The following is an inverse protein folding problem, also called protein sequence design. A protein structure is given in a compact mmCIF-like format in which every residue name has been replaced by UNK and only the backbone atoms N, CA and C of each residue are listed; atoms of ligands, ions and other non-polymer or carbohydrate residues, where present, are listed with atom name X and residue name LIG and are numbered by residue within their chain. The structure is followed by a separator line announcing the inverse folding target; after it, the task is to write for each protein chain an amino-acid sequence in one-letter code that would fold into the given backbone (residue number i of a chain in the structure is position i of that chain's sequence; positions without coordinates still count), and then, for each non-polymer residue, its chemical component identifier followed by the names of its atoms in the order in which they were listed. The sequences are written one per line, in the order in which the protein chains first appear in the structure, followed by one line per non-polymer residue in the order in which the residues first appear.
data_IF_972247557161
#
_entry.id   IF_972247557161
#
_cell.length_a   1.000
_cell.length_b   1.000
_cell.length_c   1.000
_cell.angle_alpha   90.00
_cell.angle_beta   90.00
_cell.angle_gamma   90.00
#
_symmetry.space_group_name_H-M   'P 1'
#
loop_
_entity.id
_entity.type
_entity.pdbx_description
1 polymer ?
#
# COMPACT_ATOMS: atom_id res chain seq x y z
N UNK A 1 -0.38 -2.53 9.07
CA UNK A 1 -0.34 -3.29 8.07
C UNK A 1 0.68 -2.20 7.05
N UNK A 2 1.79 -3.04 6.71
CA UNK A 2 2.38 -1.89 5.86
C UNK A 2 2.41 -2.27 4.35
N UNK A 3 1.85 -1.26 3.26
CA UNK A 3 1.45 -0.99 2.15
C UNK A 3 2.51 -1.08 1.27
N UNK A 4 2.88 -1.66 0.14
CA UNK A 4 3.90 -1.63 -0.75
C UNK A 4 3.27 -1.53 -2.28
N UNK A 5 3.79 -0.48 -2.62
CA UNK A 5 3.57 -0.55 -4.18
C UNK A 5 4.60 -0.98 -5.11
N UNK A 6 4.29 -1.79 -5.81
CA UNK A 6 5.04 -2.47 -6.91
C UNK A 6 4.88 -2.10 -8.20
N UNK A 7 5.90 -1.56 -8.97
CA UNK A 7 6.00 -1.31 -10.31
C UNK A 7 6.44 -2.77 -11.53
N UNK A 8 6.08 -2.33 -12.33
CA UNK A 8 6.32 -3.19 -13.43
C UNK A 8 7.12 -3.23 -14.10
N UNK A 9 8.32 -3.68 -13.75
CA UNK A 9 9.42 -3.61 -14.31
C UNK A 9 9.59 -3.81 -15.70
N UNK A 10 8.88 -4.33 -16.67
CA UNK A 10 8.95 -4.42 -18.10
C UNK A 10 8.86 -3.42 -18.60
N UNK A 11 7.88 -2.17 -18.76
CA UNK A 11 7.99 -1.06 -19.28
C UNK A 11 9.41 -0.14 -19.11
N UNK A 12 10.28 -0.15 -17.99
CA UNK A 12 11.07 0.55 -17.92
C UNK A 12 12.81 0.12 -18.62
N UNK A 13 12.65 -1.47 -18.90
CA UNK A 13 13.72 -1.95 -19.56
C UNK A 13 13.49 -1.97 -21.39
N UNK A 14 12.27 -1.94 -21.55
CA UNK A 14 11.72 -1.74 -22.68
C UNK A 14 12.02 -0.19 -23.26
N UNK A 15 11.94 0.78 -22.24
CA UNK A 15 11.90 2.14 -22.24
C UNK A 15 13.49 2.64 -22.74
N UNK A 16 14.35 2.42 -21.85
CA UNK A 16 15.87 2.16 -22.20
C UNK A 16 16.77 1.62 -23.02
N UNK A 17 15.59 0.11 -23.51
CA UNK A 17 16.66 -0.23 -24.69
C UNK A 17 16.28 0.38 -25.95
N UNK A 18 15.10 1.29 -26.40
CA UNK A 18 14.67 2.11 -27.18
C UNK A 18 15.86 3.18 -27.54
N UNK A 19 15.81 4.05 -25.81
CA UNK A 19 16.90 5.01 -26.09
C UNK A 19 18.06 4.50 -26.30
N UNK A 20 18.72 3.40 -25.81
CA UNK A 20 19.56 2.77 -26.10
C UNK A 20 20.17 2.50 -27.99
N UNK A 21 19.19 2.46 -28.48
CA UNK A 21 19.03 2.29 -29.72
C UNK A 21 18.71 3.53 -30.95
N UNK A 22 18.11 4.39 -30.08
CA UNK A 22 17.92 5.89 -30.50
C UNK A 22 19.35 6.65 -30.56
N UNK A 23 20.18 6.40 -29.10
CA UNK A 23 21.63 7.04 -28.88
C UNK A 23 22.22 6.47 -29.84
N UNK A 24 22.34 5.15 -30.22
CA UNK A 24 23.38 4.54 -30.91
C UNK A 24 23.39 4.88 -32.36
N UNK A 25 21.89 5.35 -32.39
CA UNK A 25 21.71 6.18 -34.19
C UNK A 25 22.46 7.57 -34.76
N UNK A 26 22.43 8.52 -33.28
CA UNK A 26 22.63 9.71 -33.28
C UNK A 26 24.33 10.41 -33.07
N UNK A 27 24.93 9.57 -33.28
CA UNK A 27 26.28 9.89 -33.16
C UNK A 27 26.87 11.07 -34.23
N UNK A 28 26.06 12.01 -34.20
CA UNK A 28 26.97 13.43 -35.08
C UNK A 28 26.15 14.76 -34.33
N UNK A 29 26.20 14.83 -33.23
CA UNK A 29 25.73 15.86 -32.48
C UNK A 29 27.17 17.25 -31.98
N UNK A 30 27.48 17.88 -32.96
CA UNK A 30 28.26 19.00 -32.42
C UNK A 30 27.68 19.57 -31.46
N UNK A 31 27.92 19.94 -30.44
CA UNK A 31 27.33 20.99 -29.14
C UNK A 31 28.41 21.87 -29.67
N UNK A 32 27.86 23.10 -30.27
CA UNK A 32 28.81 24.69 -30.10
C UNK A 32 28.21 24.80 -28.68
N UNK A 33 29.50 24.78 -27.77
CA UNK A 33 29.02 25.96 -26.43
C UNK A 33 29.71 27.08 -26.55
N UNK A 34 28.60 28.00 -26.40
CA UNK A 34 28.97 29.30 -26.52
C UNK A 34 28.92 29.66 -24.89
N UNK A 35 29.92 30.47 -24.53
CA UNK A 35 30.15 30.51 -22.76
C UNK A 35 29.12 31.97 -22.87
N UNK A 36 28.34 32.51 -22.35
CA UNK A 36 27.61 33.47 -21.53
C UNK A 36 26.44 33.44 -21.34
N UNK A 37 25.91 32.97 -19.96
CA UNK A 37 24.83 33.51 -19.30
C UNK A 37 25.24 33.19 -17.59
N UNK A 38 25.94 33.22 -17.19
CA UNK A 38 26.00 33.00 -15.63
C UNK A 38 24.48 33.24 -15.00
N UNK A 39 23.55 33.15 -15.10
CA UNK A 39 22.22 33.47 -14.49
C UNK A 39 22.62 32.47 -12.94
N UNK A 40 22.96 32.85 -12.30
CA UNK A 40 22.51 32.07 -10.80
C UNK A 40 21.09 32.28 -10.09
N UNK A 41 20.99 31.09 -10.40
CA UNK A 41 19.42 30.63 -10.25
C UNK A 41 19.59 30.37 -8.82
N UNK A 42 19.65 30.90 -7.79
CA UNK A 42 19.47 31.38 -6.32
C UNK A 42 18.82 30.37 -5.78
N UNK A 43 18.21 29.14 -6.06
CA UNK A 43 17.12 28.62 -5.80
C UNK A 43 17.33 27.16 -6.44
N UNK A 44 18.47 26.39 -6.71
CA UNK A 44 18.70 24.98 -7.15
C UNK A 44 18.02 24.08 -6.50
N UNK A 45 16.71 23.54 -6.95
CA UNK A 45 15.77 22.75 -6.75
C UNK A 45 16.20 21.80 -6.08
N UNK A 46 16.75 21.23 -5.04
CA UNK A 46 17.75 19.72 -4.99
C UNK A 46 17.11 18.47 -5.25
N UNK A 47 16.64 18.34 -6.12
CA UNK A 47 15.61 17.04 -6.79
C UNK A 47 16.98 15.58 -6.93
N UNK A 48 16.32 14.78 -6.30
CA UNK A 48 16.72 13.29 -6.21
C UNK A 48 15.43 12.07 -6.48
N UNK A 49 15.42 10.65 -6.63
CA UNK A 49 14.54 10.36 -6.69
C UNK A 49 14.16 9.57 -5.35
N UNK A 50 12.64 9.72 -5.93
CA UNK A 50 12.48 8.81 -4.32
C UNK A 50 12.85 7.60 -3.48
N UNK A 51 13.80 7.19 -3.12
CA UNK A 51 14.21 5.87 -3.28
C UNK A 51 13.48 5.53 -1.85
N UNK A 52 13.74 3.74 -1.53
CA UNK A 52 13.28 3.72 -0.34
C UNK A 52 14.37 3.55 0.62
N UNK A 53 14.30 3.88 1.97
CA UNK A 53 15.28 4.27 3.18
C UNK A 53 14.39 3.60 4.54
N UNK A 54 15.44 3.05 5.17
CA UNK A 54 14.86 3.25 6.55
C UNK A 54 15.58 4.14 7.63
N UNK A 55 14.33 4.15 8.31
CA UNK A 55 14.39 5.25 9.11
C UNK A 55 14.77 4.44 10.69
N UNK A 56 16.22 5.29 11.26
CA UNK A 56 16.36 5.24 12.67
C UNK A 56 15.91 6.13 13.68
N UNK A 57 14.96 5.29 14.85
CA UNK A 57 15.72 4.27 15.78
C UNK A 57 14.89 2.88 15.59
N UNK A 58 14.04 2.85 15.03
CA UNK A 58 13.12 1.54 15.40
C UNK A 58 13.20 0.85 13.40
N UNK A 59 14.04 1.18 12.73
CA UNK A 59 14.05 0.45 11.18
C UNK A 59 12.82 0.00 10.70
N UNK A 60 12.42 1.81 10.53
CA UNK A 60 11.05 1.95 10.02
C UNK A 60 11.53 2.18 8.18
N UNK A 61 10.78 1.42 7.56
CA UNK A 61 10.51 1.73 6.00
C UNK A 61 10.35 3.30 5.90
N UNK A 62 11.09 3.55 4.93
CA UNK A 62 10.18 4.89 4.52
C UNK A 62 10.55 5.21 3.14
N UNK A 63 10.38 6.38 2.66
CA UNK A 63 10.42 6.54 1.47
C UNK A 63 11.36 8.03 1.47
N UNK A 64 12.52 8.07 0.76
CA UNK A 64 13.55 9.48 0.74
C UNK A 64 12.59 10.70 0.13
N UNK A 65 12.94 12.19 0.47
CA UNK A 65 12.03 13.14 0.59
C UNK A 65 12.45 14.22 0.89
N UNK A 66 12.49 14.81 0.25
CA UNK A 66 12.93 16.55 0.84
C UNK A 66 11.87 16.77 2.10
N UNK A 67 12.95 17.45 3.17
CA UNK A 67 11.91 17.69 4.47
C UNK A 67 10.60 18.76 4.52
N UNK A 68 10.62 19.48 3.41
CA UNK A 68 9.44 20.08 2.91
C UNK A 68 8.43 19.45 2.33
N UNK A 69 8.68 18.29 1.00
CA UNK A 69 8.16 17.32 0.18
C UNK A 69 7.20 16.13 1.43
N UNK A 70 8.31 15.92 2.06
CA UNK A 70 7.71 14.85 3.32
C UNK A 70 6.76 15.63 4.06
N UNK A 71 6.36 16.91 4.82
CA UNK A 71 5.83 17.44 5.23
C UNK A 71 4.44 18.22 4.50
N UNK A 72 4.75 18.52 3.85
CA UNK A 72 3.23 18.76 3.10
C UNK A 72 2.14 17.43 2.31
N UNK A 73 2.91 16.28 2.11
CA UNK A 73 2.21 15.01 2.69
C UNK A 73 1.89 14.30 3.46
N UNK A 74 2.02 15.30 4.72
CA UNK A 74 1.92 15.28 6.28
C UNK A 74 2.71 13.81 6.61
N UNK A 75 3.80 13.54 6.07
CA UNK A 75 4.77 12.25 6.24
C UNK A 75 5.91 13.14 7.50
N UNK A 76 6.22 11.68 8.33
CA UNK A 76 6.65 12.55 9.40
C UNK A 76 8.34 12.11 8.69
N UNK A 77 8.95 13.11 9.63
CA UNK A 77 10.52 12.94 8.63
C UNK A 77 11.30 11.75 9.56
N UNK A 78 12.01 11.06 9.34
CA UNK A 78 12.98 10.47 10.34
C UNK A 78 14.62 10.73 9.77
N UNK A 79 15.55 9.45 9.74
CA UNK A 79 16.68 9.89 9.27
C UNK A 79 17.19 10.58 8.44
N UNK A 80 18.27 10.51 7.99
CA UNK A 80 18.75 11.00 6.66
C UNK A 80 19.09 10.57 5.70
N UNK A 81 19.02 11.23 4.28
CA UNK A 81 18.57 10.07 2.78
C UNK A 81 19.45 10.97 2.16
N UNK A 82 19.55 10.57 1.19
CA UNK A 82 20.53 11.12 -0.50
C UNK A 82 20.95 12.15 0.18
N UNK A 83 22.12 11.05 0.77
CA UNK A 83 23.77 12.30 0.87
C UNK A 83 23.28 13.31 1.98
N UNK A 84 22.06 13.38 2.26
CA UNK A 84 22.03 14.68 3.56
C UNK A 84 21.18 15.51 3.04
N UNK A 85 20.65 15.23 1.90
CA UNK A 85 19.69 15.95 1.01
C UNK A 85 18.54 16.09 1.09
N UNK A 86 18.24 14.85 1.65
CA UNK A 86 17.14 14.20 2.46
C UNK A 86 16.22 13.69 3.43
N UNK A 87 15.50 13.56 3.79
CA UNK A 87 14.85 12.36 5.08
C UNK A 87 14.03 11.45 4.67
N UNK A 88 13.80 10.47 5.44
CA UNK A 88 13.70 8.96 5.67
C UNK A 88 12.00 9.36 5.61
N UNK A 89 10.58 9.85 4.85
CA UNK A 89 9.49 10.11 5.38
C UNK A 89 8.86 9.01 5.67
N UNK A 90 8.10 8.92 6.45
CA UNK A 90 7.47 7.93 7.04
C UNK A 90 5.77 8.25 7.14
N UNK A 91 5.17 7.27 6.08
CA UNK A 91 3.28 7.53 5.91
C UNK A 91 2.97 6.86 7.04
N UNK A 92 1.69 7.25 8.37
CA UNK A 92 1.10 6.62 8.75
C UNK A 92 -0.42 7.10 8.57
N UNK A 93 -1.09 5.81 8.46
CA UNK A 93 -2.63 6.53 8.56
C UNK A 93 -3.76 5.47 9.16
N UNK A 94 -4.63 6.02 9.72
CA UNK A 94 -6.01 5.66 10.51
C UNK A 94 -7.05 5.41 9.82
N UNK A 95 -8.25 5.33 9.91
CA UNK A 95 -9.61 5.24 9.79
C UNK A 95 -9.83 6.33 8.42
N UNK A 96 -10.51 6.56 7.91
CA UNK A 96 -11.26 7.31 6.83
C UNK A 96 -10.25 8.43 5.90
N UNK A 97 -9.42 7.73 5.59
CA UNK A 97 -7.71 8.15 5.09
C UNK A 97 -7.40 7.79 3.58
N UNK A 98 -6.85 8.75 3.11
CA UNK A 98 -6.03 8.38 1.37
C UNK A 98 -4.70 8.23 1.56
N UNK A 99 -4.26 7.55 0.81
CA UNK A 99 -3.03 7.66 0.58
C UNK A 99 -2.58 7.39 -1.08
N UNK A 100 -1.35 8.22 -1.36
CA UNK A 100 -0.90 8.46 -3.18
C UNK A 100 1.04 7.87 -2.91
N UNK A 101 1.37 7.51 -1.42
CA UNK A 101 2.41 7.35 -1.57
C UNK A 101 2.49 5.74 -1.05
N UNK A 102 3.94 5.63 -1.44
CA UNK A 102 4.33 3.95 -1.19
C UNK A 102 4.89 4.06 0.07
N UNK A 103 5.12 2.68 0.50
CA UNK A 103 5.84 2.29 1.66
C UNK A 103 4.64 3.02 3.11
N UNK A 104 3.46 2.96 2.79
CA UNK A 104 2.45 3.14 4.05
C UNK A 104 2.16 2.16 4.84
N UNK A 105 2.07 2.87 6.13
CA UNK A 105 2.03 2.64 7.47
C UNK A 105 0.52 2.12 7.80
N UNK A 106 -0.86 1.81 7.81
CA UNK A 106 -1.80 1.77 8.13
C UNK A 106 -2.32 0.97 9.79
N UNK A 107 -2.69 1.31 10.91
CA UNK A 107 -3.59 1.10 12.22
C UNK A 107 -4.67 1.53 11.98
N UNK A 108 -5.54 0.69 12.25
CA UNK A 108 -6.69 0.54 13.43
C UNK A 108 -6.71 1.31 14.37
N UNK A 109 -7.80 2.07 15.03
CA UNK A 109 -8.17 2.25 15.95
C UNK A 109 -8.03 1.40 17.10
N UNK A 110 -7.30 1.99 18.26
CA UNK A 110 -7.85 0.55 19.69
C UNK A 110 -8.69 1.03 20.18
N UNK A 111 -10.19 0.35 20.14
CA UNK A 111 -11.29 0.76 20.67
C UNK A 111 -11.50 0.08 21.95
N UNK A 112 -11.16 0.90 23.07
CA UNK A 112 -11.71 0.24 24.13
C UNK A 112 -13.38 0.77 24.73
N UNK A 113 -14.02 1.02 23.93
CA UNK A 113 -15.55 1.17 23.53
C UNK A 113 -15.61 1.43 22.07
N UNK A 114 -16.30 0.70 21.83
CA UNK A 114 -17.27 0.10 20.75
C UNK A 114 -18.69 0.23 20.89
N UNK A 115 -19.32 1.27 20.45
CA UNK A 115 -20.81 1.12 20.48
C UNK A 115 -21.49 1.20 19.26
N UNK A 116 -21.18 1.42 17.61
CA UNK A 116 -21.40 1.17 16.51
C UNK A 116 -20.58 0.62 15.91
N UNK A 117 -20.96 -0.20 14.85
CA UNK A 117 -20.28 -1.35 14.02
C UNK A 117 -19.20 0.65 13.31
N UNK A 118 -18.06 0.44 13.57
CA UNK A 118 -17.23 1.31 12.94
C UNK A 118 -16.20 0.38 11.64
N UNK A 119 -16.69 0.86 10.93
CA UNK A 119 -15.92 0.52 9.09
C UNK A 119 -14.80 1.35 9.16
N UNK A 120 -13.48 0.77 9.31
CA UNK A 120 -12.60 1.76 9.07
C UNK A 120 -11.99 1.31 7.73
N UNK A 121 -11.73 2.52 7.43
CA UNK A 121 -10.89 2.31 5.91
C UNK A 121 -9.85 3.24 5.79
N UNK A 122 -9.17 2.75 4.44
CA UNK A 122 -7.95 3.44 4.04
C UNK A 122 -8.28 3.14 2.99
N UNK A 123 -8.25 4.10 2.14
CA UNK A 123 -8.12 4.26 0.39
C UNK A 123 -6.42 4.47 -0.15
N UNK A 124 -5.92 3.47 -1.06
CA UNK A 124 -4.91 3.50 -1.66
C UNK A 124 -4.87 4.15 -3.29
N UNK A 125 -4.19 4.85 -3.52
CA UNK A 125 -4.14 5.51 -4.56
C UNK A 125 -3.00 5.14 -5.61
N UNK A 126 -3.00 4.48 -6.38
CA UNK A 126 -1.26 4.72 -7.10
C UNK A 126 -0.47 5.48 -6.84
N UNK A 127 0.69 5.76 -6.84
CA UNK A 127 2.07 6.57 -6.33
C UNK A 127 2.00 6.91 -8.14
N UNK A 128 2.00 6.45 -9.53
CA UNK A 128 2.01 6.03 -10.16
C UNK A 128 1.61 5.34 -11.32
N UNK A 129 1.52 5.43 -12.63
CA UNK A 129 0.69 5.15 -13.68
C UNK A 129 1.62 3.13 -13.89
N UNK A 130 2.67 3.39 -13.63
CA UNK A 130 3.33 1.78 -14.04
C UNK A 130 3.24 1.04 -12.46
N UNK A 131 2.19 1.54 -11.26
CA UNK A 131 2.13 0.35 -10.29
C UNK A 131 1.33 -0.54 -10.76
N UNK A 132 1.85 -1.89 -10.82
CA UNK A 132 0.84 -2.87 -10.61
C UNK A 132 0.45 -3.99 -9.49
N UNK A 133 0.56 -3.58 -8.64
CA UNK A 133 0.67 -4.61 -7.54
C UNK A 133 1.03 -3.67 -6.08
N UNK A 134 -0.43 -3.87 -5.33
CA UNK A 134 -0.05 -4.14 -3.91
C UNK A 134 0.11 -4.83 -3.48
N UNK A 135 1.46 -4.60 -2.48
CA UNK A 135 1.34 -5.82 -1.13
C UNK A 135 1.32 -5.56 -0.26
N UNK A 136 0.37 -6.20 1.17
CA UNK A 136 0.09 -5.96 1.97
C UNK A 136 0.65 -6.58 2.86
N UNK A 137 1.42 -6.41 4.30
CA UNK A 137 2.09 -7.07 4.58
C UNK A 137 1.80 -6.73 6.10
N UNK A 138 1.22 -8.02 6.86
CA UNK A 138 0.58 -7.72 8.38
C UNK A 138 1.47 -7.83 9.42
N UNK A 139 2.05 -6.71 9.88
CA UNK A 139 3.19 -6.36 11.02
C UNK A 139 2.80 -7.05 12.30
N UNK A 140 0.89 -6.27 12.41
CA UNK A 140 0.71 -7.05 13.89
C UNK A 140 -1.01 -7.09 13.16
N UNK A 141 -2.09 -8.20 13.24
CA UNK A 141 -2.97 -8.46 12.39
C UNK A 141 -3.46 -9.21 13.79
N UNK A 142 -4.51 -8.77 14.14
CA UNK A 142 -5.36 -9.83 15.05
C UNK A 142 -6.56 -9.00 15.00
N UNK A 143 -8.22 -9.91 14.82
CA UNK A 143 -9.57 -9.46 14.80
C UNK A 143 -9.88 -10.52 15.05
N UNK A 144 -11.42 -10.09 15.76
CA UNK A 144 -12.09 -11.88 16.00
C UNK A 144 -12.25 -12.95 15.03
N UNK A 145 -11.85 -14.06 15.58
CA UNK A 145 -11.81 -15.66 14.96
C UNK A 145 -12.98 -15.75 14.21
N UNK A 146 -13.54 -16.31 13.08
CA UNK A 146 -14.71 -16.72 12.44
C UNK A 146 -15.42 -17.60 13.92
N UNK A 147 -16.88 -17.32 13.46
CA UNK A 147 -17.58 -18.22 14.73
C UNK A 147 -17.31 -19.11 14.61
N UNK A 148 -17.04 -19.65 15.99
CA UNK A 148 -16.56 -20.58 16.57
C UNK A 148 -17.82 -21.78 17.03
N UNK A 149 -18.83 -22.22 15.79
CA UNK A 149 -19.59 -23.32 15.66
C UNK A 149 -21.07 -23.46 16.26
N UNK A 150 -21.14 -22.33 17.36
CA UNK A 150 -22.69 -22.22 18.33
C UNK A 150 -23.33 -21.52 17.29
N UNK A 151 -23.17 -20.81 16.10
CA UNK A 151 -23.94 -19.86 15.57
C UNK A 151 -25.35 -20.73 15.04
N UNK A 152 -26.30 -20.01 15.12
CA UNK A 152 -27.60 -20.96 15.05
C UNK A 152 -27.84 -21.24 13.35
N UNK A 153 -29.00 -22.00 13.20
CA UNK A 153 -29.23 -22.39 11.81
C UNK A 153 -29.52 -21.18 11.22
N UNK A 154 -28.53 -20.81 9.92
CA UNK A 154 -29.23 -19.92 8.96
C UNK A 154 -30.08 -20.30 7.66
N UNK A 155 -30.33 -21.40 7.90
CA UNK A 155 -31.17 -21.91 6.79
C UNK A 155 -30.89 -23.54 6.36
N UNK A 156 -31.61 -24.00 5.31
CA UNK A 156 -30.63 -25.27 4.41
C UNK A 156 -30.44 -24.94 3.13
N UNK A 157 -29.93 -25.52 2.39
CA UNK A 157 -29.33 -25.02 1.14
C UNK A 157 -30.71 -25.33 0.48
N UNK A 158 -31.23 -24.67 -0.75
CA UNK A 158 -31.94 -24.83 -1.71
C UNK A 158 -31.24 -23.98 -3.34
N UNK A 159 -31.06 -24.63 -3.87
CA UNK A 159 -30.81 -23.83 -4.99
C UNK A 159 -29.17 -22.98 -4.78
N UNK A 160 -28.30 -23.52 -4.26
CA UNK A 160 -27.12 -23.04 -3.58
C UNK A 160 -27.24 -21.27 -2.68
N UNK A 161 -28.40 -21.42 -2.13
CA UNK A 161 -28.60 -20.00 -0.89
C UNK A 161 -29.19 -20.80 0.03
N UNK A 162 -29.02 -20.54 1.22
CA UNK A 162 -29.83 -20.59 2.60
C UNK A 162 -30.87 -20.09 2.55
N UNK A 163 -31.98 -21.10 2.95
CA UNK A 163 -33.68 -20.67 3.33
C UNK A 163 -34.05 -21.23 4.12
N UNK A 164 -34.88 -20.84 4.72
CA UNK A 164 -35.74 -21.06 5.83
C UNK A 164 -36.63 -22.63 5.79
N UNK A 165 -37.06 -22.59 4.47
CA UNK A 165 -37.93 -23.96 4.14
C UNK A 165 -37.54 -24.92 3.22
N UNK A 166 -36.18 -24.98 3.40
CA UNK A 166 -35.62 -26.36 2.97
C UNK A 166 -35.29 -27.21 3.32
N UNK A 167 -35.97 -28.78 2.58
CA UNK A 167 -35.66 -30.07 3.41
C UNK A 167 -33.86 -29.89 2.68
N UNK A 168 -32.86 -30.19 4.00
CA UNK A 168 -31.38 -30.88 3.48
C UNK A 168 -30.61 -30.33 5.08
N UNK A 169 -29.55 -30.64 4.72
CA UNK A 169 -28.45 -30.53 5.78
C UNK A 169 -28.39 -28.54 6.49
N UNK A 170 -28.28 -28.61 7.41
CA UNK A 170 -28.23 -27.30 8.21
C UNK A 170 -27.05 -26.75 7.63
N UNK A 171 -27.32 -25.33 7.30
CA UNK A 171 -25.58 -24.41 7.05
C UNK A 171 -26.26 -23.82 8.84
N UNK A 172 -24.68 -23.53 9.22
CA UNK A 172 -24.86 -22.77 10.31
C UNK A 172 -24.06 -22.16 9.85
N UNK A 173 -23.82 -20.60 10.59
CA UNK A 173 -22.84 -19.84 10.37
C UNK A 173 -21.66 -20.07 11.00
N UNK A 174 -21.16 -20.93 11.12
CA UNK A 174 -19.88 -21.56 11.29
C UNK A 174 -19.23 -21.05 10.50
N UNK A 175 -17.77 -20.80 11.04
CA UNK A 175 -16.61 -20.24 9.89
C UNK A 175 -16.67 -18.82 9.06
N UNK A 176 -17.63 -18.20 9.49
CA UNK A 176 -17.80 -17.01 9.24
C UNK A 176 -17.57 -15.41 9.92
N UNK A 177 -16.74 -14.40 9.19
CA UNK A 177 -16.48 -13.84 9.38
C UNK A 177 -17.25 -12.40 10.36
N UNK A 178 -18.29 -12.84 10.98
CA UNK A 178 -19.43 -12.36 10.94
C UNK A 178 -19.57 -10.81 11.75
N UNK A 179 -18.65 -11.11 12.84
CA UNK A 179 -18.28 -9.99 13.76
C UNK A 179 -17.23 -9.09 13.39
N UNK A 180 -16.09 -9.46 12.88
CA UNK A 180 -14.79 -8.90 12.75
C UNK A 180 -14.57 -9.20 11.55
N UNK A 181 -14.13 -8.60 10.27
CA UNK A 181 -13.56 -8.97 9.21
C UNK A 181 -12.59 -7.59 8.43
N UNK A 182 -12.02 -8.48 7.67
CA UNK A 182 -10.89 -7.38 7.07
C UNK A 182 -11.31 -8.36 4.87
N UNK A 183 -11.09 -6.76 4.53
CA UNK A 183 -11.20 -7.14 3.04
C UNK A 183 -10.80 -5.78 2.39
N UNK A 184 -10.57 -6.64 0.92
CA UNK A 184 -9.58 -5.59 0.26
C UNK A 184 -10.28 -5.16 -1.26
N UNK A 185 -11.30 -4.36 -1.69
CA UNK A 185 -11.49 -3.67 -2.74
C UNK A 185 -10.62 -3.59 -3.50
N UNK A 186 -10.85 -3.70 -5.07
CA UNK A 186 -9.37 -3.26 -6.36
C UNK A 186 -11.14 -3.19 -6.98
N UNK A 187 -11.38 -2.00 -7.48
CA UNK A 187 -11.87 -1.49 -8.66
C UNK A 187 -11.07 -1.74 -9.93
N UNK A 188 -12.12 -2.65 -10.87
CA UNK A 188 -11.39 -3.17 -12.02
C UNK A 188 -10.55 -4.16 -11.88
N UNK A 189 -10.23 -4.93 -11.22
CA UNK A 189 -9.42 -5.79 -10.96
C UNK A 189 -9.74 -7.28 -9.95
N UNK A 190 -9.10 -7.81 -9.56
CA UNK A 190 -9.28 -9.84 -8.73
C UNK A 190 -9.52 -8.73 -7.27
N UNK A 191 -10.27 -9.18 -6.15
CA UNK A 191 -10.73 -8.69 -4.88
C UNK A 191 -9.93 -10.26 -4.12
N UNK A 192 -8.74 -10.18 -3.47
CA UNK A 192 -8.63 -11.20 -2.51
C UNK A 192 -10.00 -11.43 -1.65
N UNK A 193 -9.95 -12.61 -1.03
CA UNK A 193 -10.72 -13.23 0.12
C UNK A 193 -10.99 -12.65 1.14
N UNK A 194 -12.35 -12.38 1.65
CA UNK A 194 -11.96 -11.79 3.32
C UNK A 194 -11.22 -12.76 4.43
N UNK A 195 -10.90 -12.06 5.17
CA UNK A 195 -10.34 -13.05 6.41
C UNK A 195 -10.84 -12.58 8.06
N UNK A 196 -10.71 -13.47 8.67
CA UNK A 196 -10.40 -12.78 9.58
C UNK A 196 -10.01 -13.60 11.01
N UNK A 197 -9.83 -13.51 12.17
CA UNK A 197 -8.96 -13.84 13.49
C UNK A 197 -7.36 -13.31 12.96
N UNK A 198 -6.17 -14.02 13.58
CA UNK A 198 -4.59 -13.83 14.06
C UNK A 198 -3.92 -13.84 12.25
N UNK A 199 -3.39 -12.63 12.20
CA UNK A 199 -2.79 -13.00 10.55
C UNK A 199 -1.48 -12.62 11.07
N UNK A 200 -0.38 -12.16 12.34
CA UNK A 200 0.80 -12.12 12.49
C UNK A 200 1.76 -13.41 11.85
N UNK A 201 2.47 -12.91 11.28
CA UNK A 201 3.55 -14.30 10.82
C UNK A 201 3.43 -14.97 9.34
N UNK A 202 4.15 -16.35 9.82
CA UNK A 202 4.27 -16.87 7.83
C UNK A 202 2.95 -17.36 7.19
N UNK A 203 2.02 -16.84 7.40
CA UNK A 203 0.59 -17.51 7.19
C UNK A 203 0.14 -17.33 5.21
N UNK A 204 1.62 -17.24 5.00
CA UNK A 204 1.28 -16.91 3.28
C UNK A 204 1.96 -18.49 2.58
N UNK A 205 2.06 -19.38 2.88
CA UNK A 205 2.09 -21.11 2.84
C UNK A 205 1.70 -21.50 3.45
N UNK A 206 0.08 -21.90 2.34
CA UNK A 206 -0.57 -22.96 2.77
C UNK A 206 -1.00 -23.65 1.74
#
# INVERSE_FOLDING_TARGET
ILITMTANKRALVSSLLLIKIILLRHLSISTKINPSERAFSLFEVVRFPNDPCISDPNDTDGTCYTINECQQKKGMPGSSCASGFGVCCIFRHGCDSLSTENITYFTSPQTNNVKEPNICRLQICPCGANICQLRLDFISFAILPPDNGNSGVIGRILNGAPTSKANGLEVTSSTRCNSESFSVSNPGGTTPPVICGMNDGYHSEA
#
